data_IF_365910117068
#
_entry.id   IF_365910117068
#
_cell.length_a   1.000
_cell.length_b   1.000
_cell.length_c   1.000
_cell.angle_alpha   90.00
_cell.angle_beta   90.00
_cell.angle_gamma   90.00
#
_symmetry.space_group_name_H-M   'P 1'
#
loop_
_entity.id
_entity.type
_entity.pdbx_description
1 polymer ?
#
# COMPACT_ATOMS: atom_id res chain seq x y z
N UNK A 1 -6.96 -16.42 14.61
CA UNK A 1 -6.65 -15.48 13.28
C UNK A 1 -8.07 -14.84 12.94
N UNK A 2 -7.12 -13.83 12.32
CA UNK A 2 -7.75 -12.46 11.98
C UNK A 2 -8.31 -12.34 11.17
N UNK A 3 -9.80 -12.39 10.67
CA UNK A 3 -10.91 -11.93 10.01
C UNK A 3 -10.33 -11.37 9.02
N UNK A 4 -9.46 -10.35 8.64
CA UNK A 4 -8.51 -10.15 7.70
C UNK A 4 -7.52 -10.93 6.80
N UNK A 5 -8.01 -10.57 5.50
CA UNK A 5 -6.26 -10.58 4.84
C UNK A 5 -4.96 -10.32 5.35
N UNK A 6 -4.24 -10.77 4.74
CA UNK A 6 -2.22 -10.46 5.32
C UNK A 6 -2.20 -9.29 4.72
N UNK A 7 -2.05 -7.82 5.77
CA UNK A 7 -1.67 -6.41 5.54
C UNK A 7 -3.13 -6.10 5.20
N UNK A 8 -4.21 -6.50 5.90
CA UNK A 8 -5.39 -5.83 5.68
C UNK A 8 -6.22 -5.86 4.28
N UNK A 9 -5.48 -5.43 3.45
CA UNK A 9 -5.99 -5.36 2.00
C UNK A 9 -6.13 -6.48 1.55
N UNK A 10 -7.29 -6.19 0.83
CA UNK A 10 -7.25 -7.82 -0.41
C UNK A 10 -6.17 -7.86 -1.61
N UNK A 11 -6.47 -8.82 -2.06
CA UNK A 11 -5.25 -9.10 -3.56
C UNK A 11 -5.70 -8.24 -4.85
N UNK A 12 -7.07 -7.39 -4.89
CA UNK A 12 -6.96 -7.03 -6.12
C UNK A 12 -6.67 -5.80 -5.61
N UNK A 13 -7.06 -5.11 -4.41
CA UNK A 13 -6.38 -3.67 -4.19
C UNK A 13 -4.80 -3.97 -4.33
N UNK A 14 -4.33 -4.90 -3.99
CA UNK A 14 -2.50 -5.12 -3.37
C UNK A 14 -2.18 -5.27 -4.98
N UNK A 15 -2.82 -5.74 -6.18
CA UNK A 15 -2.53 -5.82 -7.20
C UNK A 15 -2.45 -4.86 -7.88
N UNK A 16 -3.41 -3.97 -8.19
CA UNK A 16 -3.38 -2.51 -8.59
C UNK A 16 -2.08 -1.58 -8.08
N UNK A 17 -2.32 -1.34 -6.73
CA UNK A 17 -1.02 -0.77 -6.37
C UNK A 17 0.11 -1.25 -6.61
N UNK A 18 0.90 -2.66 -6.70
CA UNK A 18 1.69 -2.81 -7.21
C UNK A 18 2.07 -2.90 -8.56
N UNK A 19 0.89 -2.65 -9.51
CA UNK A 19 1.02 -1.81 -11.13
C UNK A 19 1.44 -0.51 -11.05
N UNK A 20 0.89 0.10 -10.27
CA UNK A 20 1.12 1.68 -9.95
C UNK A 20 2.77 1.98 -9.52
N UNK A 21 2.93 1.37 -8.99
CA UNK A 21 4.50 0.89 -8.07
C UNK A 21 5.25 1.01 -9.36
N UNK A 22 5.12 -0.18 -10.14
CA UNK A 22 5.88 -0.31 -11.30
C UNK A 22 6.28 0.21 -12.41
N UNK A 23 4.85 1.22 -12.43
CA UNK A 23 4.51 2.52 -13.45
C UNK A 23 5.71 3.60 -12.99
N UNK A 24 5.55 4.14 -11.35
CA UNK A 24 6.29 5.34 -10.86
C UNK A 24 7.98 4.86 -11.08
N UNK A 25 8.22 3.65 -10.95
CA UNK A 25 9.51 3.11 -10.88
C UNK A 25 10.22 2.78 -12.46
N UNK A 26 9.38 2.82 -13.16
CA UNK A 26 9.19 2.90 -14.94
C UNK A 26 9.74 4.41 -15.37
N UNK A 27 8.66 5.48 -14.34
CA UNK A 27 9.18 7.25 -15.51
C UNK A 27 9.15 7.79 -13.27
N UNK A 28 9.97 8.09 -13.57
CA UNK A 28 10.91 8.72 -12.39
C UNK A 28 10.52 9.50 -12.47
N UNK A 29 9.63 10.57 -10.57
CA UNK A 29 8.84 11.42 -10.78
C UNK A 29 7.70 11.36 -11.35
N UNK A 30 7.78 10.93 -12.27
CA UNK A 30 5.89 11.28 -12.49
C UNK A 30 4.54 10.81 -11.53
N UNK A 31 3.94 11.42 -11.47
CA UNK A 31 2.67 11.13 -10.32
C UNK A 31 1.87 10.13 -10.49
N UNK A 32 2.23 8.63 -10.49
CA UNK A 32 1.23 7.91 -10.95
C UNK A 32 -0.27 7.86 -9.98
N UNK A 33 -1.18 8.12 -10.70
CA UNK A 33 -2.47 8.20 -9.95
C UNK A 33 -3.05 6.45 -9.74
N UNK A 34 -3.01 6.10 -8.10
CA UNK A 34 -4.06 5.09 -8.24
C UNK A 34 -5.13 5.07 -7.35
N UNK A 35 -6.19 4.22 -7.05
CA UNK A 35 -7.10 4.19 -6.48
C UNK A 35 -6.93 3.48 -5.23
N UNK A 36 -6.73 4.86 -4.20
CA UNK A 36 -6.70 4.67 -2.94
C UNK A 36 -8.40 4.20 -2.42
N UNK A 37 -8.12 3.50 -1.22
CA UNK A 37 -9.41 2.76 -0.18
C UNK A 37 -9.32 3.49 0.69
N UNK A 38 -10.77 3.50 1.63
CA UNK A 38 -10.66 3.71 3.16
C UNK A 38 -9.87 2.88 3.96
N UNK A 39 -8.95 3.37 4.72
CA UNK A 39 -8.91 2.77 5.50
C UNK A 39 -8.79 2.91 6.78
N UNK A 40 -8.68 2.05 8.16
CA UNK A 40 -8.88 2.18 9.36
C UNK A 40 -8.47 3.66 9.83
N UNK A 41 -8.04 4.92 9.21
CA UNK A 41 -7.87 5.71 9.70
C UNK A 41 -8.38 6.70 8.49
N UNK A 42 -8.29 8.25 8.94
CA UNK A 42 -8.51 9.69 8.49
C UNK A 42 -8.18 9.56 7.47
N UNK A 43 -8.27 10.19 6.35
CA UNK A 43 -7.36 10.58 5.08
C UNK A 43 -6.74 11.82 5.79
N UNK A 44 -5.83 12.06 4.95
CA UNK A 44 -4.45 13.26 5.87
C UNK A 44 -3.73 12.64 6.96
N UNK A 45 -4.03 11.39 7.27
CA UNK A 45 -3.09 10.50 8.58
C UNK A 45 -1.91 9.93 7.54
N UNK A 46 -1.67 9.53 6.63
CA UNK A 46 -0.74 8.55 5.77
C UNK A 46 -1.22 7.41 4.86
N UNK A 47 -2.45 7.77 5.07
CA UNK A 47 -3.44 6.58 4.42
C UNK A 47 -2.93 5.76 2.92
N UNK A 48 -1.97 6.80 2.79
CA UNK A 48 -1.27 6.57 1.34
C UNK A 48 -0.09 5.31 1.42
N UNK A 49 0.70 5.58 2.18
CA UNK A 49 2.53 4.90 2.51
C UNK A 49 1.97 3.59 3.44
N UNK A 50 0.36 3.80 4.03
CA UNK A 50 0.23 2.53 4.99
C UNK A 50 -0.02 1.28 3.58
N UNK A 51 -0.86 1.60 2.87
CA UNK A 51 -1.16 1.52 1.27
C UNK A 51 -0.64 0.59 1.19
N UNK A 52 0.69 1.54 0.44
CA UNK A 52 2.31 1.40 -0.48
C UNK A 52 2.97 -0.21 0.57
N UNK A 53 2.69 0.21 1.80
CA UNK A 53 3.51 -0.75 2.83
C UNK A 53 2.66 -1.99 2.73
N UNK A 54 1.68 -1.76 2.71
CA UNK A 54 0.57 -3.20 2.99
C UNK A 54 0.38 -3.93 1.71
N UNK A 55 1.13 -3.36 0.41
CA UNK A 55 0.56 -4.15 -0.82
C UNK A 55 2.22 -4.19 -1.15
N UNK A 56 3.32 -3.85 -0.16
CA UNK A 56 4.65 -4.30 -0.23
C UNK A 56 5.59 -5.70 0.72
N UNK A 57 4.66 -5.50 2.13
CA UNK A 57 5.27 -6.36 3.05
C UNK A 57 4.85 -7.96 2.98
N UNK A 58 6.07 -8.76 3.22
CA UNK A 58 5.81 -10.17 3.36
C UNK A 58 6.16 -10.07 4.97
N UNK A 59 5.36 -11.80 5.15
CA UNK A 59 5.67 -12.47 6.52
C UNK A 59 7.03 -11.94 7.08
N UNK A 60 8.16 -11.83 6.65
CA UNK A 60 9.66 -12.46 6.95
C UNK A 60 10.32 -10.36 6.92
N UNK A 61 8.95 -9.69 6.62
CA UNK A 61 10.03 -8.08 6.88
C UNK A 61 10.10 -7.74 8.27
N UNK A 62 11.10 -7.31 8.48
CA UNK A 62 11.29 -6.29 9.56
C UNK A 62 10.98 -4.95 9.28
N UNK A 63 9.56 -4.57 9.83
CA UNK A 63 9.04 -3.44 9.16
C UNK A 63 9.40 -2.02 10.43
N UNK A 64 9.89 -0.94 10.01
CA UNK A 64 10.27 0.40 10.87
C UNK A 64 9.50 1.28 10.38
N UNK A 65 8.19 1.89 11.51
CA UNK A 65 7.90 2.87 11.15
C UNK A 65 8.06 3.98 11.93
N UNK A 66 8.17 5.54 11.60
CA UNK A 66 8.41 6.59 12.49
C UNK A 66 7.77 7.64 11.86
N UNK A 67 7.43 8.39 12.63
CA UNK A 67 7.07 9.62 12.01
C UNK A 67 8.30 11.16 12.63
#
# INVERSE_FOLDING_TARGET
MSEYNFAYLDEQTKRMIRRAILKGLAIPGYQVPFASREMPMPYGWGTGGVQVSAATLTPEDTLKVID
#
